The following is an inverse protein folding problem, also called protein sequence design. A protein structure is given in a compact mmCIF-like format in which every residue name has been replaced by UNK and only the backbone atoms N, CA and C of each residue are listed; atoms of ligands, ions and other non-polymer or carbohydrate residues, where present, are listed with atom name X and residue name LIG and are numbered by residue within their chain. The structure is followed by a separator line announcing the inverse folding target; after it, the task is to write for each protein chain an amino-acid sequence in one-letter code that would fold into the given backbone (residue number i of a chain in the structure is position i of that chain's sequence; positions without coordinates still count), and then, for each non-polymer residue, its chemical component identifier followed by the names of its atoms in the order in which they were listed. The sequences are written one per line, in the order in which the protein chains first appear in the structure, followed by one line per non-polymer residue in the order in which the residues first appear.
data_IF_397637466969
#
_entry.id   IF_397637466969
#
_cell.length_a   1.000
_cell.length_b   1.000
_cell.length_c   1.000
_cell.angle_alpha   90.00
_cell.angle_beta   90.00
_cell.angle_gamma   90.00
#
_symmetry.space_group_name_H-M   'P 1'
#
loop_
_entity.id
_entity.type
_entity.pdbx_description
1 polymer ?
2 polymer ?
3 non-polymer ?
4 non-polymer ?
5 water ?
#
# COMPACT_ATOMS: atom_id res chain seq x y z
N UNK A 1 -23.97 -2.96 -5.27
CA UNK A 1 -23.14 -1.73 -5.13
C UNK A 1 -23.90 -0.49 -5.54
N UNK A 2 -23.77 0.56 -4.72
CA UNK A 2 -24.54 1.78 -4.93
C UNK A 2 -24.11 2.50 -6.19
N UNK A 3 -23.00 2.09 -6.83
CA UNK A 3 -22.57 2.71 -8.07
C UNK A 3 -23.00 1.95 -9.31
N UNK A 4 -23.82 0.91 -9.14
CA UNK A 4 -24.19 0.08 -10.27
C UNK A 4 -24.88 0.82 -11.39
N UNK A 5 -25.57 1.93 -11.08
CA UNK A 5 -26.31 2.65 -12.10
C UNK A 5 -25.49 3.73 -12.78
N UNK A 6 -24.26 4.00 -12.34
CA UNK A 6 -23.45 5.05 -12.93
C UNK A 6 -22.51 4.48 -13.98
N UNK A 7 -22.39 5.16 -15.10
CA UNK A 7 -21.48 4.75 -16.16
C UNK A 7 -20.05 4.66 -15.64
N UNK A 8 -19.30 3.67 -16.16
CA UNK A 8 -17.90 3.53 -15.81
C UNK A 8 -17.13 4.83 -16.04
N UNK A 9 -17.31 5.46 -17.21
CA UNK A 9 -16.53 6.65 -17.50
C UNK A 9 -16.87 7.79 -16.56
N UNK A 10 -18.15 7.88 -16.17
CA UNK A 10 -18.57 8.90 -15.21
C UNK A 10 -17.98 8.66 -13.83
N UNK A 11 -17.87 7.40 -13.42
CA UNK A 11 -17.23 7.08 -12.15
C UNK A 11 -15.78 7.51 -12.15
N UNK A 12 -15.07 7.25 -13.26
CA UNK A 12 -13.67 7.67 -13.35
C UNK A 12 -13.55 9.18 -13.33
N UNK A 13 -14.41 9.87 -14.09
CA UNK A 13 -14.39 11.33 -14.10
C UNK A 13 -14.65 11.88 -12.70
N UNK A 14 -15.62 11.31 -11.99
CA UNK A 14 -15.93 11.81 -10.65
C UNK A 14 -14.85 11.45 -9.65
N UNK A 15 -14.15 10.33 -9.83
CA UNK A 15 -13.02 10.04 -8.98
C UNK A 15 -11.95 11.11 -9.11
N UNK A 16 -11.71 11.58 -10.34
CA UNK A 16 -10.74 12.65 -10.55
C UNK A 16 -11.20 13.95 -9.92
N UNK A 17 -12.49 14.26 -10.02
CA UNK A 17 -13.02 15.46 -9.37
C UNK A 17 -12.90 15.34 -7.85
N UNK A 18 -13.22 14.16 -7.31
CA UNK A 18 -13.11 13.94 -5.87
C UNK A 18 -11.68 14.13 -5.40
N UNK A 19 -10.72 13.67 -6.20
CA UNK A 19 -9.33 13.88 -5.84
C UNK A 19 -9.00 15.37 -5.74
N UNK A 20 -9.44 16.14 -6.74
CA UNK A 20 -9.19 17.58 -6.73
C UNK A 20 -9.83 18.25 -5.53
N UNK A 21 -10.98 17.75 -5.09
CA UNK A 21 -11.71 18.30 -3.95
C UNK A 21 -11.26 17.71 -2.62
N UNK A 22 -10.27 16.81 -2.64
CA UNK A 22 -9.77 16.15 -1.44
C UNK A 22 -10.87 15.38 -0.71
N UNK A 23 -11.74 14.75 -1.49
CA UNK A 23 -12.88 13.96 -1.01
C UNK A 23 -12.51 12.49 -1.26
N UNK A 24 -11.63 11.96 -0.42
CA UNK A 24 -11.05 10.65 -0.74
C UNK A 24 -11.99 9.50 -0.48
N UNK A 25 -12.90 9.64 0.49
CA UNK A 25 -13.91 8.60 0.66
C UNK A 25 -14.81 8.50 -0.57
N UNK A 26 -15.22 9.64 -1.12
CA UNK A 26 -15.98 9.61 -2.36
C UNK A 26 -15.15 9.00 -3.46
N UNK A 27 -13.90 9.42 -3.57
CA UNK A 27 -13.03 8.91 -4.61
C UNK A 27 -12.92 7.41 -4.56
N UNK A 28 -12.77 6.84 -3.35
CA UNK A 28 -12.70 5.40 -3.20
C UNK A 28 -14.01 4.73 -3.60
N UNK A 29 -15.15 5.30 -3.20
CA UNK A 29 -16.42 4.74 -3.60
C UNK A 29 -16.58 4.74 -5.12
N UNK A 30 -16.17 5.82 -5.79
CA UNK A 30 -16.28 5.87 -7.24
C UNK A 30 -15.37 4.84 -7.88
N UNK A 31 -14.14 4.70 -7.38
CA UNK A 31 -13.21 3.73 -7.96
C UNK A 31 -13.64 2.29 -7.68
N UNK A 32 -14.18 2.01 -6.49
CA UNK A 32 -14.76 0.70 -6.24
C UNK A 32 -15.86 0.40 -7.24
N UNK A 33 -16.73 1.38 -7.49
CA UNK A 33 -17.75 1.20 -8.49
C UNK A 33 -17.17 0.91 -9.86
N UNK A 34 -16.11 1.63 -10.23
CA UNK A 34 -15.47 1.37 -11.52
C UNK A 34 -14.94 -0.06 -11.59
N UNK A 35 -14.24 -0.51 -10.54
CA UNK A 35 -13.73 -1.88 -10.54
C UNK A 35 -14.87 -2.86 -10.71
N UNK A 36 -15.98 -2.61 -10.03
CA UNK A 36 -17.10 -3.54 -10.04
C UNK A 36 -17.79 -3.61 -11.38
N UNK A 37 -17.45 -2.75 -12.34
CA UNK A 37 -17.96 -2.92 -13.69
C UNK A 37 -17.40 -4.17 -14.34
N UNK A 38 -16.31 -4.71 -13.83
CA UNK A 38 -15.78 -5.97 -14.28
C UNK A 38 -14.71 -5.88 -15.32
N UNK A 39 -14.47 -4.73 -15.90
CA UNK A 39 -13.40 -4.55 -16.88
C UNK A 39 -12.08 -4.33 -16.16
N UNK A 40 -11.00 -4.68 -16.83
CA UNK A 40 -9.66 -4.35 -16.34
C UNK A 40 -9.49 -2.83 -16.23
N UNK A 41 -8.53 -2.43 -15.42
CA UNK A 41 -8.20 -1.03 -15.22
C UNK A 41 -6.94 -0.67 -15.98
N UNK A 42 -6.95 0.52 -16.57
CA UNK A 42 -5.75 1.06 -17.17
C UNK A 42 -4.78 1.51 -16.09
N UNK A 43 -3.57 1.88 -16.53
CA UNK A 43 -2.57 2.38 -15.60
C UNK A 43 -3.10 3.57 -14.81
N UNK A 44 -3.70 4.53 -15.49
CA UNK A 44 -4.19 5.71 -14.79
C UNK A 44 -5.29 5.34 -13.80
N UNK A 45 -6.14 4.40 -14.17
CA UNK A 45 -7.23 3.98 -13.30
C UNK A 45 -6.71 3.21 -12.09
N UNK A 46 -5.68 2.38 -12.27
CA UNK A 46 -5.08 1.70 -11.14
C UNK A 46 -4.50 2.72 -10.18
N UNK A 47 -3.88 3.76 -10.69
CA UNK A 47 -3.34 4.80 -9.83
C UNK A 47 -4.44 5.53 -9.09
N UNK A 48 -5.56 5.82 -9.74
CA UNK A 48 -6.66 6.46 -9.03
C UNK A 48 -7.19 5.57 -7.90
N UNK A 49 -7.32 4.28 -8.17
CA UNK A 49 -7.77 3.35 -7.14
C UNK A 49 -6.85 3.39 -5.93
N UNK A 50 -5.56 3.37 -6.19
CA UNK A 50 -4.58 3.35 -5.13
C UNK A 50 -4.56 4.67 -4.37
N UNK A 51 -4.58 5.79 -5.07
CA UNK A 51 -4.62 7.08 -4.38
C UNK A 51 -5.83 7.16 -3.47
N UNK A 52 -6.98 6.73 -3.96
CA UNK A 52 -8.20 6.88 -3.17
C UNK A 52 -8.10 6.09 -1.87
N UNK A 53 -7.80 4.80 -1.98
CA UNK A 53 -7.78 3.97 -0.78
C UNK A 53 -6.59 4.28 0.10
N UNK A 54 -5.45 4.67 -0.47
CA UNK A 54 -4.32 5.00 0.37
C UNK A 54 -4.62 6.20 1.25
N UNK A 55 -5.35 7.17 0.72
CA UNK A 55 -5.70 8.34 1.51
C UNK A 55 -6.74 7.99 2.56
N UNK A 56 -7.71 7.16 2.22
CA UNK A 56 -8.70 6.75 3.22
C UNK A 56 -8.01 5.99 4.36
N UNK A 57 -7.26 4.94 4.03
CA UNK A 57 -6.63 4.16 5.08
C UNK A 57 -5.58 4.99 5.78
N UNK A 58 -4.97 5.97 5.12
CA UNK A 58 -3.97 6.80 5.77
C UNK A 58 -4.55 7.60 6.92
N UNK A 59 -5.75 8.14 6.73
CA UNK A 59 -6.40 8.86 7.82
C UNK A 59 -6.73 7.93 8.96
N UNK A 60 -7.14 6.70 8.64
CA UNK A 60 -7.48 5.75 9.68
C UNK A 60 -6.24 5.30 10.44
N UNK A 61 -5.14 5.05 9.73
CA UNK A 61 -3.89 4.66 10.38
C UNK A 61 -3.40 5.75 11.30
N UNK A 62 -3.46 7.00 10.85
CA UNK A 62 -3.00 8.10 11.69
C UNK A 62 -3.84 8.20 12.95
N UNK A 63 -5.16 8.05 12.80
CA UNK A 63 -6.06 8.10 13.96
C UNK A 63 -5.79 6.93 14.88
N UNK A 64 -5.62 5.74 14.34
CA UNK A 64 -5.36 4.56 15.15
C UNK A 64 -4.09 4.74 15.97
N UNK A 65 -3.05 5.33 15.37
CA UNK A 65 -1.81 5.51 16.09
C UNK A 65 -1.98 6.49 17.25
N UNK A 66 -2.73 7.57 17.03
CA UNK A 66 -3.00 8.51 18.11
C UNK A 66 -3.70 7.79 19.25
N UNK A 67 -4.76 7.03 18.92
CA UNK A 67 -5.57 6.40 19.95
C UNK A 67 -4.79 5.30 20.66
N UNK A 68 -4.01 4.52 19.91
CA UNK A 68 -3.22 3.46 20.51
C UNK A 68 -2.19 4.04 21.49
N UNK A 69 -1.60 5.17 21.15
CA UNK A 69 -0.64 5.81 22.04
C UNK A 69 -1.32 6.25 23.34
N UNK A 70 -2.51 6.86 23.24
CA UNK A 70 -3.26 7.24 24.42
C UNK A 70 -3.60 6.01 25.25
N UNK A 71 -4.01 4.93 24.59
CA UNK A 71 -4.39 3.71 25.31
C UNK A 71 -3.19 3.11 26.04
N UNK A 72 -2.03 3.08 25.39
CA UNK A 72 -0.85 2.53 26.06
C UNK A 72 -0.44 3.38 27.26
N UNK A 73 -0.54 4.70 27.13
CA UNK A 73 -0.23 5.57 28.27
C UNK A 73 -1.21 5.34 29.41
N UNK A 74 -2.48 5.13 29.10
CA UNK A 74 -3.49 4.90 30.13
C UNK A 74 -3.28 3.57 30.85
N UNK A 75 -2.38 2.72 30.37
CA UNK A 75 -2.09 1.44 31.01
C UNK A 75 -0.74 1.44 31.71
N UNK A 76 0.02 2.53 31.64
CA UNK A 76 1.30 2.64 32.34
C UNK A 76 1.07 2.93 33.82
N UNK A 79 -1.80 7.24 34.87
CA UNK A 79 -1.94 5.98 35.59
C UNK A 79 -3.37 5.79 36.12
N UNK A 80 -4.19 6.84 36.00
CA UNK A 80 -5.54 6.79 36.53
C UNK A 80 -6.46 6.01 35.59
N UNK A 81 -7.33 5.19 36.18
CA UNK A 81 -8.31 4.45 35.40
C UNK A 81 -9.35 5.41 34.82
N UNK A 82 -9.57 5.32 33.51
CA UNK A 82 -10.49 6.21 32.82
C UNK A 82 -11.68 5.48 32.21
N UNK A 83 -11.81 4.17 32.43
CA UNK A 83 -12.93 3.43 31.90
C UNK A 83 -12.62 2.84 30.54
N UNK A 84 -13.64 2.24 29.92
CA UNK A 84 -13.45 1.51 28.67
C UNK A 84 -13.39 2.37 27.42
N UNK A 85 -13.55 3.69 27.52
CA UNK A 85 -13.82 4.51 26.34
C UNK A 85 -12.66 4.57 25.36
N UNK A 86 -11.41 4.70 25.83
CA UNK A 86 -10.29 4.78 24.91
C UNK A 86 -10.17 3.49 24.12
N UNK A 87 -10.24 2.34 24.81
CA UNK A 87 -10.17 1.06 24.11
C UNK A 87 -11.32 0.93 23.13
N UNK A 88 -12.54 1.29 23.55
CA UNK A 88 -13.68 1.16 22.67
C UNK A 88 -13.47 1.99 21.41
N UNK A 89 -13.03 3.22 21.55
CA UNK A 89 -12.92 4.08 20.39
C UNK A 89 -11.74 3.67 19.51
N UNK A 90 -10.62 3.24 20.11
CA UNK A 90 -9.56 2.65 19.32
C UNK A 90 -10.07 1.43 18.54
N UNK A 91 -10.88 0.60 19.19
CA UNK A 91 -11.45 -0.57 18.52
C UNK A 91 -12.38 -0.15 17.38
N UNK A 92 -13.15 0.91 17.58
CA UNK A 92 -14.04 1.38 16.51
C UNK A 92 -13.23 1.76 15.28
N UNK A 93 -12.21 2.58 15.47
CA UNK A 93 -11.37 3.01 14.35
C UNK A 93 -10.66 1.82 13.74
N UNK A 94 -10.19 0.90 14.58
CA UNK A 94 -9.51 -0.30 14.09
C UNK A 94 -10.41 -1.14 13.21
N UNK A 95 -11.67 -1.31 13.63
CA UNK A 95 -12.60 -2.12 12.87
C UNK A 95 -12.90 -1.47 11.53
N UNK A 96 -13.03 -0.15 11.51
CA UNK A 96 -13.27 0.53 10.25
C UNK A 96 -12.06 0.41 9.32
N UNK A 97 -10.86 0.54 9.87
CA UNK A 97 -9.62 0.35 9.10
C UNK A 97 -9.57 -1.06 8.52
N UNK A 98 -9.86 -2.06 9.34
CA UNK A 98 -9.88 -3.43 8.86
C UNK A 98 -10.91 -3.60 7.76
N UNK A 99 -12.05 -2.93 7.89
CA UNK A 99 -13.06 -3.01 6.84
C UNK A 99 -12.59 -2.44 5.51
N UNK A 100 -11.89 -1.33 5.54
CA UNK A 100 -11.34 -0.76 4.31
C UNK A 100 -10.31 -1.72 3.71
N UNK A 101 -9.42 -2.25 4.53
CA UNK A 101 -8.44 -3.19 3.99
C UNK A 101 -9.11 -4.40 3.39
N UNK A 102 -10.12 -4.95 4.09
CA UNK A 102 -10.85 -6.09 3.57
C UNK A 102 -11.53 -5.75 2.25
N UNK A 103 -12.06 -4.53 2.12
CA UNK A 103 -12.68 -4.13 0.86
C UNK A 103 -11.66 -4.13 -0.27
N UNK A 104 -10.49 -3.53 -0.04
CA UNK A 104 -9.47 -3.48 -1.08
C UNK A 104 -9.02 -4.89 -1.44
N UNK A 105 -8.74 -5.71 -0.43
CA UNK A 105 -8.32 -7.08 -0.69
C UNK A 105 -9.39 -7.84 -1.44
N UNK A 106 -10.67 -7.55 -1.14
CA UNK A 106 -11.75 -8.18 -1.89
C UNK A 106 -11.78 -7.80 -3.35
N UNK A 107 -11.54 -6.53 -3.67
CA UNK A 107 -11.48 -6.12 -5.07
C UNK A 107 -10.32 -6.80 -5.78
N UNK A 108 -9.17 -6.91 -5.10
CA UNK A 108 -8.02 -7.57 -5.71
C UNK A 108 -8.33 -9.03 -5.97
N UNK A 109 -9.02 -9.69 -5.05
CA UNK A 109 -9.33 -11.10 -5.20
C UNK A 109 -10.52 -11.36 -6.11
N UNK A 110 -11.35 -10.36 -6.34
CA UNK A 110 -12.59 -10.50 -7.14
C UNK A 110 -12.77 -9.26 -8.02
N UNK A 111 -12.06 -9.17 -9.15
CA UNK A 111 -11.21 -10.21 -9.72
C UNK A 111 -9.98 -9.59 -10.36
N UNK A 112 -9.44 -8.52 -9.75
CA UNK A 112 -8.40 -7.76 -10.43
C UNK A 112 -7.16 -8.60 -10.68
N UNK A 113 -6.67 -9.29 -9.66
CA UNK A 113 -5.42 -10.03 -9.82
C UNK A 113 -5.54 -11.11 -10.88
N UNK A 114 -6.63 -11.88 -10.84
CA UNK A 114 -6.69 -13.04 -11.72
C UNK A 114 -6.80 -12.64 -13.18
N UNK A 115 -7.23 -11.42 -13.49
CA UNK A 115 -7.27 -10.97 -14.87
C UNK A 115 -6.03 -10.20 -15.28
N UNK A 116 -5.10 -9.95 -14.36
CA UNK A 116 -3.94 -9.12 -14.62
C UNK A 116 -2.81 -9.99 -15.16
N UNK A 117 -2.54 -9.88 -16.46
CA UNK A 117 -1.54 -10.67 -17.13
C UNK A 117 -0.26 -9.93 -17.41
N UNK A 118 -0.32 -8.63 -17.60
CA UNK A 118 0.90 -7.88 -17.90
C UNK A 118 1.63 -7.62 -16.60
N UNK A 119 2.97 -7.57 -16.66
CA UNK A 119 3.75 -7.39 -15.45
C UNK A 119 3.36 -6.12 -14.70
N UNK A 120 3.12 -5.03 -15.43
CA UNK A 120 2.86 -3.76 -14.76
C UNK A 120 1.58 -3.82 -13.95
N UNK A 121 0.54 -4.44 -14.47
CA UNK A 121 -0.70 -4.54 -13.72
C UNK A 121 -0.57 -5.56 -12.60
N UNK A 122 -0.04 -6.75 -12.90
CA UNK A 122 0.01 -7.80 -11.90
C UNK A 122 0.88 -7.41 -10.73
N UNK A 123 2.05 -6.86 -10.98
CA UNK A 123 2.92 -6.41 -9.89
C UNK A 123 2.24 -5.32 -9.07
N UNK A 124 1.61 -4.35 -9.73
CA UNK A 124 0.92 -3.29 -9.01
C UNK A 124 -0.12 -3.86 -8.05
N UNK A 125 -0.92 -4.81 -8.52
CA UNK A 125 -1.97 -5.36 -7.67
C UNK A 125 -1.42 -6.26 -6.57
N UNK A 126 -0.39 -7.04 -6.85
CA UNK A 126 0.21 -7.86 -5.80
C UNK A 126 0.90 -7.00 -4.76
N UNK A 127 1.52 -5.90 -5.18
CA UNK A 127 2.07 -4.94 -4.23
C UNK A 127 0.94 -4.38 -3.35
N UNK A 128 -0.17 -3.99 -3.97
CA UNK A 128 -1.30 -3.50 -3.19
C UNK A 128 -1.79 -4.54 -2.20
N UNK A 129 -1.85 -5.80 -2.61
CA UNK A 129 -2.27 -6.87 -1.71
C UNK A 129 -1.32 -6.94 -0.52
N UNK A 130 -0.01 -6.91 -0.78
CA UNK A 130 0.95 -6.87 0.32
C UNK A 130 0.74 -5.67 1.22
N UNK A 131 0.51 -4.49 0.63
CA UNK A 131 0.34 -3.27 1.40
C UNK A 131 -0.86 -3.36 2.33
N UNK A 132 -2.01 -3.86 1.85
CA UNK A 132 -3.21 -3.86 2.68
C UNK A 132 -3.15 -4.97 3.71
N UNK A 133 -2.48 -6.09 3.42
CA UNK A 133 -2.18 -7.02 4.51
C UNK A 133 -1.21 -6.40 5.52
N UNK A 134 -0.26 -5.59 5.06
CA UNK A 134 0.65 -4.91 5.98
C UNK A 134 -0.12 -3.98 6.91
N UNK A 135 -1.07 -3.23 6.37
CA UNK A 135 -1.86 -2.33 7.21
C UNK A 135 -2.70 -3.13 8.20
N UNK A 136 -3.22 -4.28 7.79
CA UNK A 136 -3.87 -5.17 8.76
C UNK A 136 -2.90 -5.65 9.82
N UNK A 137 -1.66 -5.97 9.42
CA UNK A 137 -0.66 -6.45 10.37
C UNK A 137 -0.30 -5.39 11.38
N UNK A 138 -0.33 -4.11 10.99
CA UNK A 138 0.02 -3.03 11.91
C UNK A 138 -0.88 -3.03 13.15
N UNK A 139 -2.11 -3.51 13.02
CA UNK A 139 -3.07 -3.47 14.12
C UNK A 139 -3.39 -4.86 14.66
N UNK A 140 -2.78 -5.90 14.13
CA UNK A 140 -3.12 -7.26 14.51
C UNK A 140 -2.44 -7.65 15.80
N UNK A 141 -3.15 -8.42 16.62
CA UNK A 141 -2.62 -8.85 17.91
C UNK A 141 -3.00 -10.27 18.28
N UNK A 142 -4.05 -10.84 17.71
CA UNK A 142 -4.55 -12.14 18.13
C UNK A 142 -3.84 -13.29 17.46
N UNK A 143 -4.55 -14.42 17.40
CA UNK A 143 -3.98 -15.67 16.92
C UNK A 143 -3.81 -15.71 15.41
N UNK A 144 -4.24 -14.68 14.69
CA UNK A 144 -4.09 -14.62 13.24
C UNK A 144 -3.00 -13.67 12.80
N UNK A 145 -2.30 -13.00 13.72
CA UNK A 145 -1.28 -12.03 13.33
C UNK A 145 -0.20 -12.67 12.47
N UNK A 146 0.25 -13.86 12.84
CA UNK A 146 1.29 -14.52 12.06
C UNK A 146 0.80 -14.81 10.66
N UNK A 147 -0.46 -15.25 10.52
CA UNK A 147 -0.97 -15.54 9.18
C UNK A 147 -1.15 -14.27 8.37
N UNK A 148 -1.56 -13.16 9.00
CA UNK A 148 -1.65 -11.89 8.28
C UNK A 148 -0.29 -11.45 7.79
N UNK A 149 0.73 -11.55 8.64
CA UNK A 149 2.08 -11.21 8.25
C UNK A 149 2.53 -12.08 7.09
N UNK A 150 2.22 -13.37 7.15
CA UNK A 150 2.63 -14.27 6.09
C UNK A 150 1.92 -13.95 4.79
N UNK A 151 0.66 -13.52 4.87
CA UNK A 151 -0.07 -13.15 3.66
C UNK A 151 0.55 -11.93 2.99
N UNK A 152 0.96 -10.95 3.79
CA UNK A 152 1.66 -9.80 3.22
C UNK A 152 2.96 -10.25 2.57
N UNK A 153 3.75 -11.04 3.29
CA UNK A 153 5.01 -11.51 2.76
C UNK A 153 4.84 -12.24 1.44
N UNK A 154 3.85 -13.13 1.37
CA UNK A 154 3.65 -13.95 0.18
C UNK A 154 3.28 -13.08 -1.02
N UNK A 155 2.41 -12.10 -0.83
CA UNK A 155 2.04 -11.21 -1.92
C UNK A 155 3.23 -10.39 -2.39
N UNK A 156 3.97 -9.80 -1.45
CA UNK A 156 5.15 -9.04 -1.82
C UNK A 156 6.16 -9.91 -2.55
N UNK A 157 6.36 -11.14 -2.08
CA UNK A 157 7.36 -12.00 -2.71
C UNK A 157 6.96 -12.38 -4.13
N UNK A 158 5.68 -12.70 -4.35
CA UNK A 158 5.25 -13.00 -5.71
C UNK A 158 5.46 -11.79 -6.61
N UNK A 159 5.13 -10.59 -6.12
CA UNK A 159 5.33 -9.38 -6.89
C UNK A 159 6.81 -9.16 -7.17
N UNK A 160 7.66 -9.40 -6.18
CA UNK A 160 9.10 -9.23 -6.37
C UNK A 160 9.61 -10.17 -7.44
N UNK A 161 9.17 -11.42 -7.39
CA UNK A 161 9.68 -12.39 -8.34
C UNK A 161 9.33 -12.00 -9.76
N UNK A 162 8.10 -11.55 -9.98
CA UNK A 162 7.69 -11.10 -11.31
C UNK A 162 8.47 -9.85 -11.70
N UNK A 163 8.59 -8.88 -10.79
CA UNK A 163 9.22 -7.61 -11.12
C UNK A 163 10.68 -7.81 -11.51
N UNK A 164 11.38 -8.71 -10.84
CA UNK A 164 12.79 -8.93 -11.16
C UNK A 164 12.94 -9.57 -12.52
N UNK A 165 12.00 -10.41 -12.92
CA UNK A 165 12.09 -11.07 -14.22
C UNK A 165 11.62 -10.17 -15.37
N UNK A 166 10.65 -9.29 -15.12
CA UNK A 166 9.93 -8.63 -16.19
C UNK A 166 10.15 -7.13 -16.30
N UNK A 167 10.71 -6.48 -15.30
CA UNK A 167 10.84 -5.04 -15.29
C UNK A 167 12.27 -4.62 -15.07
N UNK A 168 12.68 -3.48 -15.62
CA UNK A 168 14.02 -2.95 -15.33
C UNK A 168 14.09 -2.48 -13.89
N UNK A 169 15.30 -2.39 -13.34
CA UNK A 169 15.46 -2.03 -11.93
C UNK A 169 14.99 -0.65 -11.60
N UNK A 170 14.84 0.22 -12.59
CA UNK A 170 14.35 1.57 -12.34
C UNK A 170 12.84 1.73 -12.49
N UNK A 171 12.14 0.68 -12.88
CA UNK A 171 10.70 0.82 -13.07
C UNK A 171 10.06 1.31 -11.77
N UNK A 172 9.26 2.38 -11.80
CA UNK A 172 8.73 2.91 -10.53
C UNK A 172 7.87 1.93 -9.75
N UNK A 173 7.15 1.04 -10.42
CA UNK A 173 6.36 0.03 -9.72
C UNK A 173 7.29 -0.93 -9.00
N UNK A 174 8.33 -1.40 -9.70
CA UNK A 174 9.32 -2.27 -9.07
C UNK A 174 9.96 -1.60 -7.88
N UNK A 175 10.32 -0.32 -8.02
CA UNK A 175 10.97 0.41 -6.93
C UNK A 175 10.03 0.58 -5.76
N UNK A 176 8.80 1.00 -6.02
CA UNK A 176 7.85 1.18 -4.93
C UNK A 176 7.54 -0.11 -4.20
N UNK A 177 7.47 -1.20 -4.95
CA UNK A 177 7.29 -2.52 -4.34
C UNK A 177 8.45 -2.85 -3.42
N UNK A 178 9.69 -2.71 -3.91
CA UNK A 178 10.85 -3.03 -3.09
C UNK A 178 10.90 -2.14 -1.86
N UNK A 179 10.61 -0.86 -2.02
CA UNK A 179 10.53 0.06 -0.89
C UNK A 179 9.55 -0.46 0.16
N UNK A 180 8.34 -0.82 -0.27
CA UNK A 180 7.33 -1.24 0.68
C UNK A 180 7.65 -2.59 1.30
N UNK A 181 8.24 -3.50 0.53
CA UNK A 181 8.65 -4.78 1.12
C UNK A 181 9.76 -4.54 2.15
N UNK A 182 10.65 -3.58 1.90
CA UNK A 182 11.66 -3.28 2.91
C UNK A 182 11.03 -2.73 4.17
N UNK A 183 9.99 -1.89 4.04
CA UNK A 183 9.26 -1.39 5.20
C UNK A 183 8.60 -2.54 5.94
N UNK A 184 8.00 -3.48 5.21
CA UNK A 184 7.45 -4.68 5.82
C UNK A 184 8.51 -5.38 6.66
N UNK A 185 9.70 -5.59 6.09
CA UNK A 185 10.74 -6.28 6.85
C UNK A 185 11.10 -5.53 8.13
N UNK A 186 11.24 -4.21 8.04
CA UNK A 186 11.72 -3.44 9.17
C UNK A 186 10.64 -3.27 10.23
N UNK A 187 9.43 -2.94 9.82
CA UNK A 187 8.39 -2.51 10.73
C UNK A 187 7.45 -3.62 11.16
N UNK A 188 7.30 -4.67 10.37
CA UNK A 188 6.34 -5.73 10.62
C UNK A 188 7.01 -7.01 11.01
N UNK A 189 8.01 -7.43 10.25
CA UNK A 189 8.57 -8.77 10.38
C UNK A 189 9.78 -8.81 11.29
N UNK A 190 10.13 -7.74 11.97
CA UNK A 190 11.27 -7.74 12.87
C UNK A 190 12.54 -8.25 12.18
N UNK A 191 12.75 -7.79 10.96
CA UNK A 191 13.90 -8.19 10.13
C UNK A 191 14.60 -6.95 9.61
N UNK A 192 15.17 -6.13 10.49
CA UNK A 192 15.80 -4.90 10.03
C UNK A 192 16.97 -5.15 9.10
N UNK A 193 17.74 -6.22 9.30
CA UNK A 193 18.85 -6.46 8.39
C UNK A 193 18.35 -6.77 6.99
N UNK A 194 17.30 -7.57 6.87
CA UNK A 194 16.72 -7.84 5.56
C UNK A 194 16.24 -6.55 4.92
N UNK A 195 15.63 -5.68 5.71
CA UNK A 195 15.13 -4.41 5.20
C UNK A 195 16.27 -3.58 4.63
N UNK A 196 17.36 -3.47 5.39
CA UNK A 196 18.50 -2.67 4.97
C UNK A 196 19.13 -3.26 3.72
N UNK A 197 19.30 -4.57 3.69
CA UNK A 197 19.91 -5.20 2.53
C UNK A 197 19.05 -4.99 1.29
N UNK A 198 17.74 -5.16 1.42
CA UNK A 198 16.87 -4.94 0.26
C UNK A 198 16.92 -3.51 -0.21
N UNK A 199 16.87 -2.57 0.70
CA UNK A 199 16.89 -1.17 0.29
C UNK A 199 18.18 -0.83 -0.42
N UNK A 200 19.31 -1.31 0.11
CA UNK A 200 20.62 -1.04 -0.49
C UNK A 200 20.74 -1.65 -1.87
N UNK A 201 20.41 -2.93 -2.01
CA UNK A 201 20.55 -3.56 -3.32
C UNK A 201 19.58 -2.93 -4.32
N UNK A 202 18.36 -2.61 -3.89
CA UNK A 202 17.41 -1.97 -4.79
C UNK A 202 17.97 -0.65 -5.28
N UNK A 203 18.49 0.16 -4.36
CA UNK A 203 19.01 1.48 -4.70
C UNK A 203 20.17 1.36 -5.68
N UNK A 204 21.12 0.47 -5.40
CA UNK A 204 22.31 0.38 -6.24
C UNK A 204 21.98 -0.15 -7.63
N UNK A 205 21.08 -1.11 -7.72
CA UNK A 205 20.73 -1.64 -9.03
C UNK A 205 19.95 -0.62 -9.83
N UNK A 206 19.15 0.21 -9.16
CA UNK A 206 18.48 1.28 -9.87
C UNK A 206 19.47 2.33 -10.35
N UNK A 207 20.41 2.73 -9.48
CA UNK A 207 21.41 3.71 -9.88
C UNK A 207 22.09 3.30 -11.18
N UNK A 208 22.44 2.04 -11.30
CA UNK A 208 23.16 1.55 -12.46
C UNK A 208 22.33 1.49 -13.73
N UNK A 209 21.01 1.62 -13.63
CA UNK A 209 20.12 1.57 -14.78
C UNK A 209 19.59 2.95 -15.16
N UNK A 210 19.90 3.98 -14.37
CA UNK A 210 19.38 5.31 -14.68
C UNK A 210 19.84 5.79 -16.04
N UNK A 211 21.01 5.33 -16.52
CA UNK A 211 21.60 5.84 -17.75
C UNK A 211 20.74 5.53 -18.96
N UNK A 212 19.81 4.58 -18.83
CA UNK A 212 18.96 4.18 -19.94
C UNK A 212 17.74 5.07 -20.09
N UNK A 213 17.50 5.96 -19.17
CA UNK A 213 16.21 6.63 -19.03
C UNK A 213 16.20 8.02 -19.63
N UNK A 214 15.00 8.44 -20.06
CA UNK A 214 14.77 9.83 -20.43
C UNK A 214 14.72 10.69 -19.18
N UNK A 215 14.72 12.01 -19.39
CA UNK A 215 14.65 12.93 -18.27
C UNK A 215 13.40 12.70 -17.42
N UNK A 216 12.25 12.47 -18.06
CA UNK A 216 11.02 12.31 -17.29
C UNK A 216 11.05 11.02 -16.48
N UNK A 217 11.49 9.92 -17.10
CA UNK A 217 11.57 8.66 -16.39
C UNK A 217 12.59 8.72 -15.25
N UNK A 218 13.70 9.41 -15.49
CA UNK A 218 14.71 9.63 -14.45
C UNK A 218 14.09 10.28 -13.24
N UNK A 219 13.25 11.29 -13.46
CA UNK A 219 12.62 11.96 -12.33
C UNK A 219 11.71 11.02 -11.55
N UNK A 220 10.95 10.19 -12.26
CA UNK A 220 10.06 9.24 -11.59
C UNK A 220 10.86 8.26 -10.73
N UNK A 221 11.91 7.67 -11.31
CA UNK A 221 12.67 6.66 -10.59
C UNK A 221 13.45 7.25 -9.42
N UNK A 222 14.07 8.42 -9.61
CA UNK A 222 14.90 8.96 -8.53
C UNK A 222 14.05 9.43 -7.36
N UNK A 223 12.80 9.80 -7.61
CA UNK A 223 11.94 10.14 -6.49
C UNK A 223 11.79 8.96 -5.53
N UNK A 224 11.56 7.76 -6.05
CA UNK A 224 11.41 6.59 -5.18
C UNK A 224 12.75 6.19 -4.59
N UNK A 225 13.83 6.31 -5.36
CA UNK A 225 15.15 6.01 -4.82
C UNK A 225 15.48 6.88 -3.61
N UNK A 226 15.03 8.13 -3.62
CA UNK A 226 15.30 8.99 -2.49
C UNK A 226 14.63 8.49 -1.23
N UNK A 227 13.45 7.87 -1.36
CA UNK A 227 12.78 7.30 -0.20
C UNK A 227 13.54 6.11 0.35
N UNK A 228 14.12 5.28 -0.53
CA UNK A 228 14.98 4.21 -0.08
C UNK A 228 16.14 4.77 0.74
N UNK A 229 16.75 5.83 0.22
CA UNK A 229 17.86 6.47 0.93
C UNK A 229 17.40 7.06 2.26
N UNK A 230 16.23 7.71 2.28
CA UNK A 230 15.73 8.28 3.51
C UNK A 230 15.54 7.20 4.57
N UNK A 231 15.00 6.04 4.17
CA UNK A 231 14.85 4.95 5.12
C UNK A 231 16.21 4.42 5.58
N UNK A 232 17.15 4.24 4.65
CA UNK A 232 18.48 3.77 5.06
C UNK A 232 19.08 4.71 6.09
N UNK A 233 18.88 6.02 5.94
CA UNK A 233 19.38 6.96 6.95
C UNK A 233 18.69 6.78 8.29
N UNK A 234 17.37 6.52 8.29
CA UNK A 234 16.68 6.28 9.54
C UNK A 234 17.12 4.96 10.18
N UNK A 235 17.45 3.97 9.38
CA UNK A 235 17.64 2.62 9.87
C UNK A 235 19.08 2.29 10.25
N UNK A 236 20.03 3.14 9.89
CA UNK A 236 21.44 2.87 10.12
C UNK A 236 22.11 4.06 10.81
N UNK B 1 8.56 5.82 12.43
CA UNK B 1 8.16 4.88 11.39
C UNK B 1 9.08 5.00 10.18
N UNK B 2 8.65 4.43 9.06
CA UNK B 2 9.44 4.42 7.83
C UNK B 2 8.63 4.99 6.69
N UNK B 3 9.34 5.44 5.65
CA UNK B 3 8.71 5.94 4.47
C UNK B 3 8.28 4.82 3.56
N UNK B 5 5.91 3.85 -0.22
CA UNK B 5 5.75 4.38 -1.58
C UNK B 5 4.60 5.35 -1.67
N UNK B 6 4.68 6.34 -2.55
CA UNK B 6 3.46 7.09 -2.89
C UNK B 6 2.46 6.16 -3.56
N UNK B 7 1.19 6.59 -3.57
CA UNK B 7 0.14 5.76 -4.14
C UNK B 7 0.26 5.64 -5.65
N UNK B 8 0.63 6.72 -6.33
CA UNK B 8 0.66 6.74 -7.79
C UNK B 8 2.05 6.36 -8.28
N UNK B 9 2.10 5.42 -9.22
CA UNK B 9 3.36 4.93 -9.78
C UNK B 9 3.22 4.81 -11.29
N UNK B 10 4.28 5.18 -12.00
CA UNK B 10 4.23 5.29 -13.45
C UNK B 10 4.66 3.99 -14.11
#
# INVERSE_FOLDING_TARGET
GAMGSMERASLIQKAKLAEQAERYEDMAAFMKGAVEKGEELSCEERNLLSVAYKNVVGGQRAAWRVLSSIEQKSNEEGSEEKGPEVREYREKVETELQGVCDTVLGLLDSHLIKEAGDAESRVFYLKMKGDYYRYLAEVATGDDKKRIIDSARSAYQEAMDISKKEMPPTNPIRLGLALNFSVFHYEIANSPEEAISLAKTTFDEAMADLHTLSEDSYKDSTLIMQLLRDNLTLWTADNAGEEGGEAPQEPQS
RSHXSPASLQ
#
